data_IF_354485093037
#
_entry.id   IF_354485093037
#
_cell.length_a   1.000
_cell.length_b   1.000
_cell.length_c   1.000
_cell.angle_alpha   90.00
_cell.angle_beta   90.00
_cell.angle_gamma   90.00
#
_symmetry.space_group_name_H-M   'P 1'
#
loop_
_entity.id
_entity.type
_entity.pdbx_description
1 polymer ?
#
# COMPACT_ATOMS: atom_id res chain seq x y z
N UNK A 1 -11.48 6.59 -17.17
CA UNK A 1 -11.13 7.46 -15.87
C UNK A 1 -11.65 6.96 -14.52
N UNK A 2 -10.75 6.29 -13.70
CA UNK A 2 -11.42 6.26 -11.99
C UNK A 2 -11.65 7.57 -11.28
N UNK A 3 -12.97 7.30 -10.38
CA UNK A 3 -13.17 8.69 -10.23
C UNK A 3 -12.14 8.93 -8.59
N UNK A 4 -11.13 8.34 -8.99
CA UNK A 4 -10.40 8.28 -7.33
C UNK A 4 -8.92 9.34 -7.55
N UNK A 5 -8.53 9.97 -6.73
CA UNK A 5 -6.85 10.34 -7.17
C UNK A 5 -5.85 9.66 -7.64
N UNK A 6 -4.95 10.12 -8.34
CA UNK A 6 -3.94 9.48 -9.01
C UNK A 6 -2.76 9.60 -7.40
N UNK A 7 -2.62 10.22 -6.69
CA UNK A 7 -2.31 9.80 -5.29
C UNK A 7 -2.72 9.97 -4.31
N UNK A 8 -2.33 9.19 -3.00
CA UNK A 8 -3.02 9.36 -1.75
C UNK A 8 -1.85 9.43 -0.38
N UNK A 9 -2.32 10.14 0.39
CA UNK A 9 -1.00 10.37 1.74
C UNK A 9 -1.40 9.40 2.93
N UNK A 10 -0.75 9.26 3.86
CA UNK A 10 -1.17 8.32 4.89
C UNK A 10 -2.74 8.29 5.66
N UNK A 11 -3.01 9.38 5.56
CA UNK A 11 -4.74 9.80 6.01
C UNK A 11 -5.04 8.77 5.39
N UNK A 12 -5.14 9.00 3.75
CA UNK A 12 -6.03 8.19 2.41
C UNK A 12 -5.72 6.42 2.70
N UNK A 13 -4.74 6.18 3.07
CA UNK A 13 -4.31 5.02 3.83
C UNK A 13 -4.82 4.31 4.28
N UNK A 14 -4.58 5.31 5.49
CA UNK A 14 -5.69 4.59 7.14
C UNK A 14 -7.19 4.47 6.44
N UNK A 15 -7.89 5.35 6.02
CA UNK A 15 -8.72 4.94 5.71
C UNK A 15 -9.25 3.83 4.57
N UNK A 16 -8.56 4.01 4.23
CA UNK A 16 -8.54 2.00 3.09
C UNK A 16 -8.60 1.37 4.45
N UNK A 17 -8.03 0.90 4.77
CA UNK A 17 -7.68 0.18 5.87
C UNK A 17 -9.02 -0.17 7.03
N UNK A 18 -9.43 1.21 6.95
CA UNK A 18 -11.09 1.33 7.79
C UNK A 18 -12.19 0.76 6.70
N UNK A 19 -12.09 0.57 5.50
CA UNK A 19 -13.06 0.29 4.59
C UNK A 19 -13.61 1.56 3.83
N UNK A 20 -13.24 2.33 4.30
CA UNK A 20 -14.13 4.02 4.16
C UNK A 20 -13.70 4.64 2.45
N UNK A 21 -12.60 4.03 2.01
CA UNK A 21 -12.48 4.82 0.90
C UNK A 21 -12.57 3.97 -0.50
N UNK A 22 -13.00 2.64 -0.92
CA UNK A 22 -13.80 2.07 -1.77
C UNK A 22 -14.78 1.63 -1.29
N UNK A 23 -15.49 1.73 -0.45
CA UNK A 23 -16.82 1.27 0.36
C UNK A 23 -16.74 0.43 0.63
N UNK A 24 -17.68 -0.20 1.60
CA UNK A 24 -18.15 -2.01 1.90
C UNK A 24 -18.55 -2.71 1.19
N UNK A 25 -17.35 -4.16 1.56
CA UNK A 25 -17.05 -5.34 0.66
C UNK A 25 -16.03 -5.07 -0.39
N UNK A 26 -15.20 -3.80 -0.63
CA UNK A 26 -14.56 -3.82 -1.64
C UNK A 26 -13.34 -3.77 -0.71
N UNK A 27 -12.09 -3.61 -1.94
CA UNK A 27 -10.46 -4.13 -0.95
C UNK A 27 -10.21 -2.78 -0.04
N UNK A 28 -9.44 -3.28 1.10
CA UNK A 28 -9.25 -2.70 2.29
C UNK A 28 -7.68 -2.94 2.07
N UNK A 29 -6.73 -1.80 2.55
CA UNK A 29 -5.01 -2.22 3.18
C UNK A 29 -5.16 -2.82 4.58
N UNK A 30 -4.13 -3.06 4.83
CA UNK A 30 -4.02 -3.89 6.33
C UNK A 30 -3.82 -2.78 7.29
N UNK A 31 -4.35 -2.85 8.73
CA UNK A 31 -3.85 -1.39 9.46
C UNK A 31 -2.61 -1.79 9.99
N UNK A 32 -2.14 -0.41 10.26
CA UNK A 32 -0.52 -0.64 11.44
C UNK A 32 -0.67 -1.69 12.46
N UNK A 33 0.33 -2.58 12.74
CA UNK A 33 1.65 -2.36 12.43
C UNK A 33 1.91 -3.30 10.96
N UNK A 34 0.85 -3.91 9.96
CA UNK A 34 1.01 -4.48 8.98
C UNK A 34 1.12 -3.11 7.78
N UNK A 35 0.33 -2.37 7.73
CA UNK A 35 0.59 -1.30 6.65
C UNK A 35 2.21 -1.20 5.92
N UNK A 36 2.44 -1.24 5.06
CA UNK A 36 4.03 -1.30 4.36
C UNK A 36 4.19 -0.19 3.51
N UNK A 37 3.10 0.68 3.40
CA UNK A 37 3.70 2.43 2.89
C UNK A 37 2.82 3.66 3.90
N UNK A 38 3.24 4.42 3.43
CA UNK A 38 2.73 5.77 3.85
C UNK A 38 2.70 7.13 3.10
N UNK A 39 2.60 6.46 1.75
CA UNK A 39 2.48 7.34 0.62
C UNK A 39 1.79 6.46 -0.87
N UNK A 40 1.22 6.61 -1.35
CA UNK A 40 1.09 6.38 -3.06
C UNK A 40 1.22 7.69 -3.71
N UNK A 41 2.30 7.60 -4.29
CA UNK A 41 3.22 9.17 -5.36
C UNK A 41 2.23 9.02 -6.58
N UNK A 42 1.75 8.00 -7.07
CA UNK A 42 1.55 8.02 -8.64
C UNK A 42 0.96 6.46 -8.38
N UNK A 43 -0.80 6.41 -9.57
CA UNK A 43 -0.91 5.62 -10.01
C UNK A 43 -2.14 5.43 -11.32
N UNK A 44 -1.68 4.72 -11.71
CA UNK A 44 -2.41 5.31 -13.31
C UNK A 44 -2.79 3.76 -13.65
N UNK A 45 -3.63 3.70 -14.76
CA UNK A 45 -4.43 2.99 -15.75
C UNK A 45 -3.74 2.70 -17.00
N UNK A 46 -2.60 3.16 -17.66
CA UNK A 46 -2.20 3.20 -19.18
C UNK A 46 -0.84 3.60 -18.80
N UNK A 47 0.16 3.53 -17.70
CA UNK A 47 1.16 3.77 -17.73
C UNK A 47 2.22 2.29 -17.30
N UNK A 48 3.20 2.37 -17.29
CA UNK A 48 4.15 1.24 -16.69
C UNK A 48 5.15 0.88 -18.01
N UNK A 49 5.88 -0.31 -17.68
CA UNK A 49 6.70 -1.13 -19.19
C UNK A 49 6.05 -1.68 -19.79
N UNK A 50 4.03 -1.92 -19.60
CA UNK A 50 3.80 -2.99 -20.66
C UNK A 50 2.55 -2.02 -20.83
N UNK A 51 2.52 -0.53 -20.56
CA UNK A 51 1.38 0.30 -20.80
C UNK A 51 -0.59 -0.04 -20.16
N UNK A 52 -0.51 -0.80 -18.91
CA UNK A 52 -1.20 -1.64 -18.33
C UNK A 52 -1.45 -1.09 -17.22
N UNK A 53 -0.72 0.02 -16.84
CA UNK A 53 -0.88 0.86 -15.73
C UNK A 53 0.25 0.69 -14.51
N UNK A 54 0.19 1.58 -13.78
CA UNK A 54 1.78 1.15 -12.70
C UNK A 54 0.97 2.00 -11.17
N UNK A 55 1.91 1.41 -10.66
CA UNK A 55 1.89 1.87 -9.14
C UNK A 55 3.07 2.38 -8.34
N UNK A 56 3.00 3.76 -7.61
CA UNK A 56 4.43 4.26 -7.16
C UNK A 56 4.06 4.29 -5.72
N UNK A 57 4.69 4.28 -4.54
CA UNK A 57 4.61 3.89 -3.17
C UNK A 57 5.89 4.32 -2.61
N UNK A 58 5.69 5.03 -1.35
CA UNK A 58 7.02 4.97 -0.87
C UNK A 58 6.47 4.95 0.84
N UNK A 59 7.76 4.04 1.79
CA UNK A 59 7.70 3.74 3.01
C UNK A 59 8.95 4.65 3.88
N UNK A 60 8.45 4.99 4.99
CA UNK A 60 9.64 6.10 5.51
C UNK A 60 10.30 5.32 6.57
N UNK A 61 11.52 4.88 6.26
CA UNK A 61 12.70 4.55 7.13
C UNK A 61 12.94 5.17 8.40
N UNK A 62 12.76 4.64 9.80
CA UNK A 62 12.61 4.98 11.17
C UNK A 62 13.74 4.06 11.52
N UNK A 63 14.60 4.27 12.62
CA UNK A 63 15.42 3.42 13.82
C UNK A 63 14.30 2.85 14.31
N UNK A 64 12.74 3.78 14.86
CA UNK A 64 12.06 3.49 15.80
C UNK A 64 10.82 2.30 14.99
N UNK A 65 11.07 1.78 13.68
CA UNK A 65 10.12 0.77 13.37
C UNK A 65 9.87 -0.41 13.87
N UNK A 66 8.96 -1.10 14.62
CA UNK A 66 8.50 -1.85 15.13
C UNK A 66 9.16 -3.19 14.81
N UNK A 67 9.20 -3.60 13.98
CA UNK A 67 10.11 -4.90 13.58
C UNK A 67 11.68 -4.90 13.74
N UNK A 68 12.48 -3.59 14.00
CA UNK A 68 13.85 -3.31 13.81
C UNK A 68 13.98 -3.97 15.34
N UNK A 69 13.27 -3.80 16.27
CA UNK A 69 13.93 -4.38 17.60
C UNK A 69 13.97 -6.34 17.89
N UNK A 70 12.64 -6.66 16.59
CA UNK A 70 12.92 -8.34 16.81
C UNK A 70 13.16 -8.66 15.75
N UNK A 71 13.60 -7.68 14.69
CA UNK A 71 14.30 -8.78 13.42
C UNK A 71 15.89 -8.26 13.20
N UNK A 72 16.71 -8.27 13.57
CA UNK A 72 17.12 -9.24 14.41
C UNK A 72 17.45 -8.60 15.93
N UNK A 73 17.12 -9.29 17.01
CA UNK A 73 18.22 -8.65 18.30
C UNK A 73 20.32 -8.64 17.86
N UNK A 74 20.59 -7.37 17.98
CA UNK A 74 21.23 -6.50 17.63
C UNK A 74 21.84 -6.87 16.51
N UNK A 75 21.00 -6.66 15.61
CA UNK A 75 21.33 -6.63 14.19
C UNK A 75 19.78 -6.35 13.14
N UNK A 76 19.37 -4.85 13.70
CA UNK A 76 18.21 -4.55 13.03
C UNK A 76 18.21 -4.02 11.56
N UNK A 77 17.44 -5.22 10.67
CA UNK A 77 17.07 -5.09 9.41
C UNK A 77 15.95 -5.57 9.29
N UNK A 78 15.17 -4.91 8.45
CA UNK A 78 13.34 -4.50 7.44
C UNK A 78 13.66 -6.10 7.33
N UNK A 79 12.14 -6.82 7.73
CA UNK A 79 11.96 -8.21 7.07
C UNK A 79 11.74 -8.18 5.45
N UNK A 80 12.18 -8.91 4.87
CA UNK A 80 12.12 -8.91 3.38
C UNK A 80 10.48 -9.33 2.99
N UNK A 81 10.26 -10.45 3.55
CA UNK A 81 8.92 -10.26 3.72
C UNK A 81 7.37 -9.08 3.65
N UNK A 82 7.76 -7.96 4.47
CA UNK A 82 7.06 -7.14 4.54
C UNK A 82 7.57 -5.93 3.21
N UNK A 83 8.65 -6.10 3.03
CA UNK A 83 8.73 -5.49 1.49
C UNK A 83 7.49 -6.04 0.69
N UNK A 84 8.08 -7.89 0.62
CA UNK A 84 7.25 -8.50 -0.77
C UNK A 84 5.69 -8.01 -0.53
N UNK A 85 5.21 -8.00 0.88
CA UNK A 85 3.82 -7.46 1.82
C UNK A 85 3.58 -6.47 0.94
N UNK A 86 4.37 -5.28 1.17
CA UNK A 86 3.94 -3.72 0.49
C UNK A 86 3.57 -4.32 -1.03
N UNK A 87 4.10 -4.99 -1.71
CA UNK A 87 4.23 -5.26 -3.35
C UNK A 87 2.19 -6.05 -3.36
N UNK A 88 2.21 -6.94 -3.07
CA UNK A 88 0.71 -7.25 -2.82
C UNK A 88 -0.48 -6.38 -2.27
N UNK A 89 0.09 -5.65 -1.04
CA UNK A 89 -0.84 -4.13 -0.26
C UNK A 89 -0.96 -3.89 -1.90
N UNK A 90 -0.25 -2.74 -3.09
CA UNK A 90 -0.29 -1.98 -3.92
C UNK A 90 -0.95 -2.27 -4.91
N UNK A 91 -0.69 -4.25 -5.18
CA UNK A 91 -1.65 -5.04 -6.21
C UNK A 91 -2.83 -4.80 -6.02
N UNK A 92 -3.46 -5.19 -4.73
CA UNK A 92 -4.64 -5.09 -3.82
C UNK A 92 -5.47 -3.98 -4.29
N UNK A 93 -4.97 -2.59 -3.96
CA UNK A 93 -5.26 -1.23 -3.72
C UNK A 93 -5.40 -0.88 -5.67
N UNK A 94 -4.40 -1.51 -6.31
CA UNK A 94 -4.30 -1.14 -7.95
C UNK A 94 -5.71 -1.45 -8.28
N UNK A 95 -6.10 -2.55 -7.91
CA UNK A 95 -7.35 -3.26 -8.85
C UNK A 95 -8.60 -2.47 -7.48
N UNK A 96 -8.74 -2.29 -6.65
CA UNK A 96 -9.77 -1.31 -5.69
C UNK A 96 -9.32 0.20 -6.32
N UNK A 97 -8.96 0.54 -6.44
CA UNK A 97 -8.88 2.18 -7.46
C UNK A 97 -9.25 1.90 -9.04
N UNK A 98 -8.92 0.57 -9.61
CA UNK A 98 -9.74 0.70 -11.39
C UNK A 98 -11.73 0.35 -10.30
N UNK A 99 -11.75 0.25 -9.06
CA UNK A 99 -13.10 0.01 -8.69
C UNK A 99 -13.46 -1.88 -9.28
N UNK A 100 -12.33 -2.87 -9.42
CA UNK A 100 -12.40 -4.18 -9.73
C UNK A 100 -13.36 -4.50 -8.26
N UNK A 101 -14.13 -5.56 -8.19
CA UNK A 101 -14.49 -6.24 -6.59
C UNK A 101 -13.81 -7.43 -6.34
N UNK A 102 -13.26 -7.35 -5.59
CA UNK A 102 -13.12 -8.55 -4.75
C UNK A 102 -13.80 -9.97 -4.89
N UNK A 103 -13.32 -11.31 -4.76
CA UNK A 103 -14.18 -12.35 -4.84
C UNK A 103 -13.94 -13.11 -3.52
#
# INVERSE_FOLDING_TARGET
MTGFPSSFDKEALLACSRGELFGPGNAQLPAPPMLMMDRITEVSSDGGAHGKGHIVAEFDIHPDLWFFECHFPGNPIMPGCLGLDGLWQLTGFNLGWRGWQGR
#
